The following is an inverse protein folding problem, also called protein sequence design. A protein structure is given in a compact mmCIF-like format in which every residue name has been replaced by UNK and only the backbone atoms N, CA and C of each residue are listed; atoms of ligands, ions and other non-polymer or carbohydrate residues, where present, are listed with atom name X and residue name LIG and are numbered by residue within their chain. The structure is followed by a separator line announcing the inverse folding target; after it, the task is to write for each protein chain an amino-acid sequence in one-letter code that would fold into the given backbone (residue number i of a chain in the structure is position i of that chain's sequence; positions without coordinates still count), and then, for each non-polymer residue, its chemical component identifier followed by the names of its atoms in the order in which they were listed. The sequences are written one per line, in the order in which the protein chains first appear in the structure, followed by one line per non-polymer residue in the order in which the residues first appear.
data_IF_785319626478
#
_entry.id   IF_785319626478
#
_cell.length_a   1.000
_cell.length_b   1.000
_cell.length_c   1.000
_cell.angle_alpha   90.00
_cell.angle_beta   90.00
_cell.angle_gamma   90.00
#
_symmetry.space_group_name_H-M   'P 1'
#
loop_
_entity.id
_entity.type
_entity.pdbx_description
1 polymer ?
#
# COMPACT_ATOMS: atom_id res chain seq x y z
N UNK A 1 0.43 -2.29 -21.49
CA UNK A 1 0.35 -2.09 -20.34
C UNK A 1 -0.02 -0.70 -19.32
N UNK A 2 -1.05 0.00 -19.21
CA UNK A 2 -0.91 1.43 -18.57
C UNK A 2 -0.20 1.02 -17.21
N UNK A 3 0.49 1.45 -16.78
CA UNK A 3 0.90 1.72 -15.29
C UNK A 3 -0.01 2.79 -14.74
N UNK A 4 -0.98 2.02 -14.07
CA UNK A 4 -2.11 2.83 -13.60
C UNK A 4 -1.38 2.82 -11.92
N UNK A 5 -0.85 4.46 -12.38
CA UNK A 5 -0.69 4.68 -10.91
C UNK A 5 -1.86 4.63 -9.51
N UNK A 6 -1.89 3.14 -8.76
CA UNK A 6 -3.00 3.58 -8.09
C UNK A 6 -2.90 4.56 -6.63
N UNK A 7 -2.19 5.93 -6.82
CA UNK A 7 -2.51 6.53 -6.25
C UNK A 7 -2.95 8.38 -6.66
N UNK A 8 -2.48 8.42 -7.89
CA UNK A 8 -3.02 9.52 -8.76
C UNK A 8 -4.64 9.60 -8.57
N UNK A 9 -5.29 8.58 -8.74
CA UNK A 9 -7.02 8.19 -8.79
C UNK A 9 -7.69 8.74 -6.97
N UNK A 10 -6.86 9.07 -5.93
CA UNK A 10 -7.08 9.17 -4.67
C UNK A 10 -6.45 10.15 -3.85
N UNK A 11 -5.76 11.71 -4.66
CA UNK A 11 -5.87 12.93 -3.96
C UNK A 11 -7.08 13.14 -3.85
N UNK A 12 -8.27 13.10 -3.74
CA UNK A 12 -9.34 14.00 -3.65
C UNK A 12 -10.27 13.08 -2.20
N UNK A 13 -10.01 11.60 -2.03
CA UNK A 13 -10.62 11.32 -0.59
C UNK A 13 -9.40 11.04 0.56
N UNK A 14 -10.10 11.36 1.42
CA UNK A 14 -9.01 11.41 2.86
C UNK A 14 -9.52 9.90 2.78
N UNK A 15 -8.11 8.96 2.85
CA UNK A 15 -8.41 7.72 2.99
C UNK A 15 -7.88 7.46 4.27
N UNK A 16 -8.62 7.38 5.27
CA UNK A 16 -8.01 6.28 6.63
C UNK A 16 -7.80 4.84 5.84
N UNK A 17 -6.60 4.55 5.74
CA UNK A 17 -6.12 3.28 4.88
C UNK A 17 -6.61 2.20 5.92
N UNK A 18 -6.84 1.19 5.83
CA UNK A 18 -7.21 0.34 6.70
C UNK A 18 -6.19 -0.86 6.89
N UNK A 19 -5.97 -0.66 8.59
CA UNK A 19 -4.97 -1.43 9.27
C UNK A 19 -3.47 -0.53 8.48
N UNK A 20 -3.55 0.22 8.63
CA UNK A 20 -1.90 0.92 8.07
C UNK A 20 -0.93 0.84 9.52
N UNK A 21 0.07 0.01 9.02
CA UNK A 21 1.01 -0.10 10.37
C UNK A 21 2.33 -0.62 9.63
N UNK A 22 3.36 -0.07 10.57
CA UNK A 22 4.99 -1.04 10.21
C UNK A 22 5.11 -2.13 10.63
N UNK A 23 5.11 -3.28 10.36
CA UNK A 23 5.51 -4.44 10.64
C UNK A 23 7.05 -5.06 10.18
N UNK A 24 7.33 -5.93 11.11
CA UNK A 24 8.99 -6.91 11.03
C UNK A 24 8.29 -7.90 9.70
N UNK A 25 8.85 -8.13 8.72
CA UNK A 25 8.78 -9.47 8.27
C UNK A 25 9.01 -10.62 8.48
N UNK A 26 8.34 -11.38 8.49
CA UNK A 26 8.61 -12.91 9.00
C UNK A 26 9.05 -13.71 8.66
N UNK A 27 9.05 -13.25 6.85
CA UNK A 27 9.72 -13.97 5.53
C UNK A 27 9.93 -13.29 4.60
N UNK A 28 10.59 -13.67 3.53
CA UNK A 28 10.86 -12.82 2.59
C UNK A 28 9.52 -12.90 1.92
N UNK A 29 9.62 -11.02 1.75
CA UNK A 29 8.12 -10.46 1.05
C UNK A 29 8.89 -9.63 -0.04
N UNK A 30 8.33 -9.66 -0.74
CA UNK A 30 7.92 -8.57 -2.13
C UNK A 30 7.42 -7.25 -1.87
N UNK A 31 8.19 -6.36 -2.18
CA UNK A 31 7.40 -4.92 -2.23
C UNK A 31 6.63 -4.96 -3.37
N UNK A 32 5.18 -4.27 -3.12
CA UNK A 32 4.12 -4.19 -4.07
C UNK A 32 4.44 -3.15 -4.70
N UNK A 33 5.20 -2.33 -4.86
CA UNK A 33 5.32 -1.38 -5.47
C UNK A 33 6.80 -1.02 -6.63
N UNK A 34 8.12 -1.43 -5.97
CA UNK A 34 9.00 -1.26 -6.47
C UNK A 34 9.73 -2.84 -6.58
N UNK A 35 8.92 -3.96 -6.59
CA UNK A 35 9.09 -4.96 -6.92
C UNK A 35 10.83 -5.90 -6.30
N UNK A 36 11.16 -5.10 -5.01
CA UNK A 36 12.38 -5.39 -4.25
C UNK A 36 11.98 -6.15 -3.10
N UNK A 37 13.10 -7.39 -2.85
CA UNK A 37 12.63 -8.09 -1.74
C UNK A 37 13.07 -7.47 -0.85
N UNK A 38 11.93 -7.35 0.35
CA UNK A 38 11.84 -7.31 1.87
C UNK A 38 12.33 -8.36 2.28
N UNK A 39 13.56 -8.44 3.35
CA UNK A 39 14.07 -9.63 3.80
C UNK A 39 13.35 -10.38 5.54
N UNK A 40 13.94 -10.80 5.46
CA UNK A 40 13.58 -11.52 6.83
C UNK A 40 13.90 -10.66 7.51
N UNK A 41 13.37 -10.03 8.82
CA UNK A 41 13.47 -9.58 10.04
C UNK A 41 13.45 -7.51 9.58
N UNK A 42 13.10 -7.12 8.03
CA UNK A 42 13.27 -5.80 7.87
C UNK A 42 12.39 -5.07 8.38
N UNK A 43 11.84 -3.91 8.30
CA UNK A 43 10.62 -3.24 8.35
C UNK A 43 10.15 -2.82 7.26
N UNK A 44 8.79 -3.19 7.02
CA UNK A 44 7.91 -2.66 6.28
C UNK A 44 6.48 -2.44 6.15
N UNK A 45 6.05 -1.73 5.67
CA UNK A 45 4.54 -0.74 5.89
C UNK A 45 3.74 -1.90 5.01
N UNK A 46 2.42 -2.11 6.22
CA UNK A 46 1.25 -3.08 5.54
C UNK A 46 0.34 -2.00 5.61
N UNK A 47 -0.64 -2.22 4.34
CA UNK A 47 -1.90 -1.64 4.58
C UNK A 47 -3.22 -2.45 3.48
N UNK A 48 -4.53 -1.93 4.50
CA UNK A 48 -5.50 -2.70 3.17
C UNK A 48 -5.92 -1.13 2.46
N UNK A 49 -6.28 -1.39 1.30
CA UNK A 49 -7.01 -0.24 0.32
C UNK A 49 -8.39 -1.25 0.24
N UNK A 50 -9.79 -0.67 0.22
CA UNK A 50 -10.76 -1.08 -0.01
C UNK A 50 -11.23 -0.81 -1.60
N UNK A 51 -11.28 -1.81 -1.72
CA UNK A 51 -11.99 -1.55 -3.53
C UNK A 51 -13.32 -1.44 -2.96
N UNK A 52 -14.19 -0.52 -3.95
CA UNK A 52 -15.22 -0.27 -4.42
C UNK A 52 -15.51 -0.66 -5.68
N UNK A 53 -16.36 -1.45 -6.12
CA UNK A 53 -17.27 -0.96 -7.57
C UNK A 53 -18.27 -0.33 -7.10
N UNK A 54 -18.75 1.21 -7.83
CA UNK A 54 -19.74 2.50 -7.94
C UNK A 54 -19.67 2.84 -6.73
N UNK A 55 -21.42 3.42 -6.00
CA UNK A 55 -21.75 4.10 -5.45
C UNK A 55 -21.32 3.94 -3.60
N UNK A 56 -20.04 4.49 -2.97
CA UNK A 56 -19.91 4.48 -1.99
C UNK A 56 -20.80 3.80 -0.76
N UNK A 57 -20.50 2.47 -1.09
CA UNK A 57 -21.32 1.08 -0.01
C UNK A 57 -20.35 0.44 0.67
N UNK A 58 -20.67 -0.86 0.96
CA UNK A 58 -19.51 -1.70 1.69
C UNK A 58 -18.41 -1.62 0.52
N UNK A 59 -16.83 -1.76 1.24
CA UNK A 59 -15.87 -2.52 0.15
C UNK A 59 -16.23 -4.07 -0.57
N UNK A 60 -15.78 -4.20 -1.53
CA UNK A 60 -16.31 -5.55 -2.29
C UNK A 60 -15.14 -6.30 -1.83
N UNK A 61 -14.00 -5.73 -1.53
CA UNK A 61 -12.70 -6.64 -1.14
C UNK A 61 -11.83 -5.72 -0.58
N UNK A 62 -10.22 -6.00 0.37
CA UNK A 62 -9.77 -4.89 0.67
C UNK A 62 -8.12 -5.68 0.29
N UNK A 63 -8.01 -4.89 -1.36
CA UNK A 63 -6.69 -5.06 -1.72
C UNK A 63 -5.31 -4.72 -0.32
N UNK A 64 -4.88 -5.72 -0.33
CA UNK A 64 -3.54 -6.14 0.45
C UNK A 64 -1.94 -5.18 0.16
N UNK A 65 -1.47 -4.58 0.45
CA UNK A 65 0.04 -4.05 -0.02
C UNK A 65 0.73 -3.88 1.26
N UNK A 66 2.35 -4.37 0.87
CA UNK A 66 3.46 -4.35 1.09
C UNK A 66 4.63 -3.35 1.23
N UNK A 67 4.35 -2.66 1.17
CA UNK A 67 5.84 -1.52 0.81
C UNK A 67 7.15 -1.02 1.74
N UNK A 68 7.95 -1.44 1.19
CA UNK A 68 9.50 -1.25 1.84
C UNK A 68 9.75 0.12 2.67
N UNK A 69 10.40 0.49 3.16
CA UNK A 69 10.22 1.95 4.04
C UNK A 69 10.80 2.78 3.03
N UNK A 70 11.87 2.42 2.18
CA UNK A 70 12.14 3.21 0.98
C UNK A 70 11.36 3.81 0.35
N UNK A 71 10.36 2.99 -0.13
CA UNK A 71 9.24 3.50 -1.21
C UNK A 71 8.65 4.27 -0.01
N UNK A 72 7.66 3.74 1.06
CA UNK A 72 6.84 4.77 1.66
C UNK A 72 7.55 6.33 2.24
N UNK A 73 9.11 5.90 2.57
CA UNK A 73 9.29 7.61 2.96
C UNK A 73 9.69 8.57 1.70
N UNK A 74 10.05 8.23 0.21
CA UNK A 74 9.66 9.07 -1.01
C UNK A 74 9.04 9.28 -0.58
N UNK A 75 7.47 8.56 -0.66
CA UNK A 75 5.97 8.94 -1.07
C UNK A 75 5.73 10.56 0.19
N UNK A 76 6.57 9.91 1.55
CA UNK A 76 5.95 11.12 2.92
C UNK A 76 6.71 12.41 2.29
N UNK A 77 7.85 12.47 1.86
CA UNK A 77 8.99 13.40 1.36
C UNK A 77 7.85 14.39 -0.39
N UNK A 78 6.75 13.57 -0.59
CA UNK A 78 6.19 14.37 -1.64
C UNK A 78 5.00 15.16 -1.75
N UNK A 79 4.66 14.71 -0.36
CA UNK A 79 3.52 15.44 0.41
C UNK A 79 3.98 16.22 1.11
#
# INVERSE_FOLDING_TARGET
MKEIDPFVKYKKYRYEFYNLAKRKARKEYKCDYCHKIIKKGETYVYYRDPRYDGLKGKPLFYETYRICLECWNKREKEV
#
